data_IF_266946000670
#
_entry.id   IF_266946000670
#
_cell.length_a   1.000
_cell.length_b   1.000
_cell.length_c   1.000
_cell.angle_alpha   90.00
_cell.angle_beta   90.00
_cell.angle_gamma   90.00
#
_symmetry.space_group_name_H-M   'P 1'
#
loop_
_entity.id
_entity.type
_entity.pdbx_description
1 polymer ?
#
# COMPACT_ATOMS: atom_id res chain seq x y z
N UNK A 1 8.24 -12.14 -8.46
CA UNK A 1 7.80 -13.30 -10.00
C UNK A 1 6.97 -12.64 -11.05
N UNK A 2 6.56 -13.09 -11.82
CA UNK A 2 6.16 -12.25 -13.66
C UNK A 2 4.60 -13.12 -13.75
N UNK A 3 3.80 -13.72 -12.55
CA UNK A 3 2.40 -14.58 -13.40
C UNK A 3 2.12 -13.68 -14.44
N UNK A 4 1.83 -12.69 -14.89
CA UNK A 4 0.52 -12.15 -15.49
C UNK A 4 1.02 -11.88 -17.05
N UNK A 5 0.41 -12.55 -17.88
CA UNK A 5 0.54 -12.12 -19.21
C UNK A 5 -0.29 -11.27 -19.60
N UNK A 6 0.07 -10.76 -20.81
CA UNK A 6 -0.58 -10.10 -21.87
C UNK A 6 -2.08 -9.58 -21.71
N UNK A 7 -3.16 -10.73 -21.90
CA UNK A 7 -4.34 -11.55 -22.25
C UNK A 7 -4.92 -10.96 -20.65
N UNK A 8 -4.30 -11.00 -19.36
CA UNK A 8 -4.50 -11.20 -18.09
C UNK A 8 -4.84 -9.27 -17.89
N UNK A 9 -3.41 -9.06 -18.25
CA UNK A 9 -3.37 -7.49 -18.24
C UNK A 9 -3.81 -6.50 -18.90
N UNK A 10 -4.68 -7.21 -20.32
CA UNK A 10 -5.71 -6.40 -21.24
C UNK A 10 -6.99 -6.19 -20.43
N UNK A 11 -7.64 -7.46 -19.27
CA UNK A 11 -8.45 -7.88 -18.88
C UNK A 11 -8.56 -6.83 -17.76
N UNK A 12 -7.63 -7.18 -16.52
CA UNK A 12 -7.68 -6.23 -15.11
C UNK A 12 -7.43 -4.76 -15.62
N UNK A 13 -6.65 -4.48 -16.76
CA UNK A 13 -6.96 -3.13 -17.11
C UNK A 13 -7.52 -2.47 -17.93
N UNK A 14 -8.37 -3.60 -18.72
CA UNK A 14 -9.12 -2.63 -19.85
C UNK A 14 -8.69 -1.70 -20.97
N UNK A 15 -6.93 -2.13 -20.84
CA UNK A 15 -6.22 -1.69 -21.77
C UNK A 15 -5.77 -2.23 -22.95
N UNK A 16 -6.30 -1.57 -24.46
CA UNK A 16 -5.62 -2.26 -25.46
C UNK A 16 -4.04 -2.65 -25.68
N UNK A 17 -4.49 -3.85 -26.63
CA UNK A 17 -3.06 -4.87 -26.70
C UNK A 17 -1.97 -3.72 -26.96
N UNK A 18 -2.58 -2.81 -28.01
CA UNK A 18 -1.42 -1.89 -28.91
C UNK A 18 -1.17 -0.72 -28.14
N UNK A 19 -1.67 -0.37 -26.80
CA UNK A 19 -1.45 0.41 -26.20
C UNK A 19 -0.32 0.32 -24.51
N UNK A 20 -0.85 -1.43 -24.78
CA UNK A 20 0.48 -1.68 -23.60
C UNK A 20 1.64 -2.01 -24.43
N UNK A 21 1.27 -2.67 -25.68
CA UNK A 21 2.64 -2.50 -26.31
C UNK A 21 3.52 -1.30 -26.62
N UNK A 22 3.46 -0.42 -26.76
CA UNK A 22 3.58 0.76 -27.23
C UNK A 22 4.16 1.30 -25.40
N UNK A 23 3.11 1.33 -24.68
CA UNK A 23 4.21 1.61 -23.22
C UNK A 23 5.31 0.74 -22.72
N UNK A 24 5.38 -0.56 -23.37
CA UNK A 24 6.69 -1.47 -23.12
C UNK A 24 7.54 -0.79 -24.08
N UNK A 25 7.17 -0.41 -25.31
CA UNK A 25 8.20 0.19 -25.94
C UNK A 25 8.87 1.66 -25.85
N UNK A 26 8.19 2.17 -25.12
CA UNK A 26 8.19 3.68 -24.56
C UNK A 26 9.00 3.23 -23.09
N UNK A 27 9.55 2.13 -22.92
CA UNK A 27 10.23 2.04 -21.21
C UNK A 27 9.31 2.26 -20.10
N UNK A 28 7.81 1.93 -20.11
CA UNK A 28 7.64 2.89 -19.11
C UNK A 28 7.45 1.64 -17.75
N UNK A 29 6.60 0.26 -18.88
CA UNK A 29 7.55 -1.66 -18.09
C UNK A 29 8.20 -2.01 -18.73
N UNK A 30 8.51 -3.20 -17.98
CA UNK A 30 10.08 -3.60 -18.42
C UNK A 30 9.36 -5.31 -18.25
N UNK A 31 8.47 -5.72 -19.02
CA UNK A 31 8.11 -7.01 -18.29
C UNK A 31 9.56 -8.38 -18.79
N UNK A 32 9.24 -9.10 -18.11
CA UNK A 32 10.03 -10.30 -17.82
C UNK A 32 9.64 -10.74 -19.73
N UNK A 33 10.39 -11.63 -20.38
CA UNK A 33 10.43 -12.90 -21.34
C UNK A 33 10.12 -14.21 -20.79
N UNK A 34 8.74 -15.11 -21.12
CA UNK A 34 8.25 -15.96 -20.86
C UNK A 34 8.74 -17.08 -22.02
N UNK A 35 8.00 -18.06 -22.14
CA UNK A 35 7.87 -19.36 -23.06
C UNK A 35 7.29 -18.56 -24.32
N UNK A 36 7.91 -19.03 -25.42
CA UNK A 36 7.71 -18.21 -26.53
C UNK A 36 7.42 -16.78 -26.67
N UNK A 37 9.18 -16.41 -26.08
CA UNK A 37 9.39 -14.76 -26.24
C UNK A 37 7.90 -13.94 -25.55
N UNK A 38 6.69 -14.37 -24.94
CA UNK A 38 5.61 -14.15 -24.39
C UNK A 38 6.29 -13.07 -23.72
N UNK A 39 5.35 -11.59 -23.26
CA UNK A 39 5.70 -10.66 -22.14
C UNK A 39 4.91 -11.53 -20.95
N UNK A 40 5.78 -10.90 -19.72
CA UNK A 40 5.20 -11.99 -18.31
C UNK A 40 5.51 -10.22 -17.27
N UNK A 41 4.23 -9.97 -17.21
CA UNK A 41 4.13 -8.60 -16.50
C UNK A 41 4.23 -8.80 -14.50
N UNK A 42 4.90 -8.29 -13.73
CA UNK A 42 5.01 -8.24 -12.33
C UNK A 42 3.74 -7.63 -12.12
N UNK A 43 3.73 -7.53 -10.99
CA UNK A 43 2.85 -6.87 -10.12
C UNK A 43 3.09 -5.20 -9.50
N UNK A 44 4.30 -5.18 -9.94
CA UNK A 44 5.24 -3.52 -10.10
C UNK A 44 4.06 -2.90 -11.50
N UNK A 45 4.87 -3.84 -12.60
CA UNK A 45 4.46 -3.66 -14.05
C UNK A 45 2.74 -3.13 -13.91
N UNK A 46 2.03 -4.10 -13.41
CA UNK A 46 0.37 -3.59 -12.85
C UNK A 46 0.09 -2.12 -12.25
N UNK A 47 1.03 -2.38 -11.27
CA UNK A 47 0.52 -1.02 -10.55
C UNK A 47 1.23 -0.06 -11.65
N UNK A 48 2.13 0.10 -12.72
CA UNK A 48 2.75 1.12 -13.50
C UNK A 48 1.67 1.40 -14.62
N UNK A 49 1.06 -0.20 -15.14
CA UNK A 49 -0.13 0.48 -16.15
C UNK A 49 -1.14 0.62 -15.65
N UNK A 50 -1.29 0.30 -14.69
CA UNK A 50 -3.07 1.18 -14.46
C UNK A 50 -2.85 2.15 -14.08
N UNK A 51 -1.48 3.08 -13.64
CA UNK A 51 -1.44 4.87 -14.13
C UNK A 51 -1.35 4.94 -15.15
N UNK A 52 -0.88 4.30 -16.56
CA UNK A 52 -1.34 4.87 -17.71
C UNK A 52 -3.02 4.46 -18.48
N UNK A 53 -3.63 3.45 -17.24
CA UNK A 53 -5.24 3.60 -17.34
C UNK A 53 -5.83 4.48 -16.79
N UNK A 54 -5.69 5.16 -16.55
CA UNK A 54 -6.03 6.32 -15.29
C UNK A 54 -5.94 7.51 -16.71
N UNK A 55 -4.97 7.50 -17.06
CA UNK A 55 -4.39 8.51 -18.21
C UNK A 55 -4.99 8.45 -19.00
N UNK A 56 -5.17 7.36 -19.27
CA UNK A 56 -6.65 6.88 -21.06
C UNK A 56 -7.58 7.48 -20.51
N UNK A 57 -8.17 6.92 -19.54
CA UNK A 57 -9.66 7.23 -18.79
C UNK A 57 -9.73 9.00 -18.76
N UNK A 58 -8.65 9.53 -18.33
CA UNK A 58 -8.93 11.07 -18.06
C UNK A 58 -8.59 11.86 -19.71
N UNK A 59 -8.94 11.29 -20.91
CA UNK A 59 -8.70 11.20 -22.48
C UNK A 59 -7.37 11.78 -22.61
N UNK A 60 -6.07 11.61 -22.10
CA UNK A 60 -5.10 12.11 -22.23
C UNK A 60 -4.65 11.18 -23.85
N UNK A 61 -3.96 11.24 -24.85
CA UNK A 61 -3.77 10.14 -25.97
C UNK A 61 -2.66 9.39 -25.28
N UNK A 62 -2.79 8.09 -26.03
CA UNK A 62 -1.64 6.92 -25.29
C UNK A 62 -0.10 7.72 -25.87
N UNK A 63 -0.57 8.29 -27.10
CA UNK A 63 1.14 9.24 -27.42
C UNK A 63 1.80 9.96 -26.74
N UNK A 64 0.91 10.94 -26.09
CA UNK A 64 1.48 12.00 -25.42
C UNK A 64 1.59 11.32 -24.02
N UNK A 65 0.88 10.42 -23.50
CA UNK A 65 1.40 9.79 -22.03
C UNK A 65 2.70 9.02 -22.48
N UNK A 66 2.84 8.17 -23.53
CA UNK A 66 4.58 8.08 -23.64
C UNK A 66 5.42 8.82 -24.30
N UNK A 67 5.11 10.10 -24.33
CA UNK A 67 6.20 10.71 -25.09
C UNK A 67 6.31 11.62 -23.36
N UNK A 68 5.45 12.14 -22.71
CA UNK A 68 5.56 12.10 -21.02
C UNK A 68 6.38 11.82 -20.26
N UNK A 69 6.27 10.35 -20.62
CA UNK A 69 6.90 9.65 -19.63
C UNK A 69 8.58 9.27 -20.13
N UNK A 70 8.79 9.23 -21.13
CA UNK A 70 10.03 9.30 -22.38
C UNK A 70 10.97 10.31 -21.68
N UNK A 71 10.10 11.55 -22.14
CA UNK A 71 10.57 12.89 -21.41
C UNK A 71 11.09 13.00 -19.55
N UNK A 72 10.06 12.50 -19.07
CA UNK A 72 10.12 12.34 -17.85
C UNK A 72 11.70 11.23 -17.18
N UNK A 73 11.56 10.08 -18.00
CA UNK A 73 12.79 8.89 -18.03
C UNK A 73 14.12 9.81 -18.15
N UNK A 74 14.49 10.42 -19.34
CA UNK A 74 15.50 11.35 -19.30
C UNK A 74 16.19 12.08 -18.20
N UNK A 75 15.07 12.45 -17.56
CA UNK A 75 15.76 13.76 -16.30
C UNK A 75 15.34 12.65 -14.84
N UNK A 76 14.93 11.60 -14.88
CA UNK A 76 15.21 11.01 -13.61
C UNK A 76 16.58 9.84 -13.32
N UNK A 77 16.80 9.86 -12.30
CA UNK A 77 17.82 8.96 -12.13
C UNK A 77 17.04 7.09 -12.83
N UNK A 78 18.22 6.29 -12.89
CA UNK A 78 17.51 5.21 -13.87
C UNK A 78 17.37 4.21 -12.82
N UNK A 79 17.92 4.70 -11.53
CA UNK A 79 17.27 3.36 -10.62
C UNK A 79 15.98 3.81 -9.60
N UNK A 80 15.59 5.33 -10.08
CA UNK A 80 14.28 5.04 -9.91
C UNK A 80 13.06 4.68 -10.34
N UNK A 81 12.54 4.05 -10.14
CA UNK A 81 11.13 3.18 -11.04
C UNK A 81 10.05 4.35 -10.84
N UNK A 82 8.78 4.37 -11.91
CA UNK A 82 8.37 5.29 -12.06
C UNK A 82 6.86 4.78 -11.19
N UNK A 83 6.75 3.99 -10.66
CA UNK A 83 5.87 3.21 -9.54
C UNK A 83 5.92 4.53 -8.34
N UNK A 84 7.15 5.37 -8.15
CA UNK A 84 6.72 6.48 -7.41
C UNK A 84 6.87 7.02 -7.34
N UNK A 85 6.49 7.79 -8.36
CA UNK A 85 6.37 8.70 -8.85
C UNK A 85 4.37 9.24 -8.56
N UNK A 86 3.95 9.91 -8.55
CA UNK A 86 2.32 10.61 -8.82
C UNK A 86 2.08 11.60 -10.06
N UNK A 87 1.55 10.58 -11.38
CA UNK A 87 1.43 11.07 -12.39
C UNK A 87 -0.25 11.43 -12.15
N UNK A 88 -0.68 12.73 -12.80
CA UNK A 88 -2.07 12.85 -12.94
C UNK A 88 -2.23 13.45 -14.32
N UNK A 89 -3.27 13.44 -14.73
CA UNK A 89 -3.91 14.19 -15.91
C UNK A 89 -5.11 15.63 -15.25
N UNK A 90 -3.93 16.66 -15.86
CA UNK A 90 -5.03 17.71 -15.66
C UNK A 90 -5.38 17.95 -17.33
N UNK A 91 -6.49 18.18 -17.64
CA UNK A 91 -7.16 18.01 -18.70
C UNK A 91 -6.79 17.38 -19.83
N UNK A 92 -5.63 17.91 -20.86
CA UNK A 92 -4.83 17.08 -21.63
C UNK A 92 -3.40 16.12 -21.55
N UNK A 93 -2.87 16.91 -20.55
CA UNK A 93 -1.76 17.16 -20.16
C UNK A 93 -1.50 16.04 -19.10
N UNK A 94 0.01 15.78 -18.77
CA UNK A 94 0.65 14.94 -18.09
C UNK A 94 1.61 15.42 -17.06
N UNK A 95 0.81 15.75 -16.18
CA UNK A 95 1.71 16.27 -14.97
C UNK A 95 2.39 15.10 -13.60
N UNK A 96 3.18 15.93 -13.25
CA UNK A 96 4.33 14.53 -12.29
C UNK A 96 3.93 15.63 -11.10
N UNK A 97 3.90 15.22 -9.79
CA UNK A 97 3.85 15.33 -8.89
C UNK A 97 4.72 15.05 -7.26
N UNK A 98 5.31 15.96 -7.02
CA UNK A 98 6.73 14.92 -6.23
C UNK A 98 5.97 16.48 -4.65
N UNK A 99 5.44 16.07 -3.82
CA UNK A 99 5.25 16.56 -2.22
C UNK A 99 4.04 18.21 -3.17
N UNK A 100 5.20 19.28 -2.82
CA UNK A 100 4.07 20.66 -2.94
C UNK A 100 4.87 21.25 -4.62
N UNK A 101 5.64 20.00 -5.30
CA UNK A 101 6.03 20.94 -6.45
C UNK A 101 5.37 20.11 -7.79
N UNK A 102 4.96 20.44 -8.08
CA UNK A 102 4.07 19.99 -9.37
C UNK A 102 4.82 20.49 -10.99
N UNK A 103 4.75 19.84 -11.97
CA UNK A 103 5.69 19.98 -12.82
C UNK A 103 4.99 19.12 -14.24
N UNK A 104 4.93 19.67 -15.35
CA UNK A 104 4.53 18.85 -16.76
C UNK A 104 5.52 18.15 -17.07
N UNK A 105 5.46 16.29 -16.97
CA UNK A 105 6.35 15.86 -17.49
C UNK A 105 6.84 15.58 -18.73
N UNK A 106 6.52 16.46 -20.33
CA UNK A 106 6.76 16.97 -21.35
C UNK A 106 7.55 18.03 -21.28
N UNK A 107 7.62 19.01 -20.67
CA UNK A 107 8.11 20.31 -21.34
C UNK A 107 9.49 20.49 -19.69
N UNK A 108 9.03 19.85 -18.37
CA UNK A 108 10.18 19.85 -16.99
C UNK A 108 9.14 21.15 -16.42
N UNK A 109 8.60 22.12 -16.83
CA UNK A 109 7.94 22.97 -16.54
C UNK A 109 7.48 22.95 -15.43
N UNK A 110 7.59 24.04 -14.27
CA UNK A 110 6.79 23.77 -12.78
C UNK A 110 5.46 24.54 -13.29
N UNK A 111 4.48 23.92 -12.32
CA UNK A 111 3.24 25.06 -12.39
C UNK A 111 3.14 25.44 -10.69
N UNK A 112 2.70 26.36 -11.03
CA UNK A 112 2.19 27.79 -10.32
C UNK A 112 0.79 27.13 -9.39
N UNK A 113 0.49 27.25 -8.48
CA UNK A 113 -1.05 26.91 -8.06
C UNK A 113 -1.54 27.97 -7.98
N UNK A 114 -2.28 28.32 -8.85
CA UNK A 114 -3.63 28.85 -8.51
C UNK A 114 -5.06 28.49 -9.17
N UNK A 115 -5.78 28.13 -7.79
CA UNK A 115 -7.10 27.75 -7.83
C UNK A 115 -8.15 28.32 -8.73
N UNK A 116 -9.26 27.83 -8.91
CA UNK A 116 -10.28 26.81 -8.66
C UNK A 116 -9.99 25.66 -9.52
N UNK A 117 -11.05 24.86 -9.17
CA UNK A 117 -11.20 23.33 -9.65
C UNK A 117 -12.14 23.25 -10.25
N UNK A 118 -12.27 22.62 -11.23
CA UNK A 118 -13.76 21.65 -11.64
C UNK A 118 -13.46 20.59 -12.10
N UNK A 119 -14.24 19.65 -11.72
CA UNK A 119 -14.51 18.19 -11.69
C UNK A 119 -13.95 17.83 -13.24
N UNK A 120 -12.83 16.91 -13.71
CA UNK A 120 -12.46 16.17 -14.24
C UNK A 120 -11.53 14.73 -13.89
N UNK A 121 -12.27 14.26 -14.34
CA UNK A 121 -11.75 12.66 -14.49
C UNK A 121 -10.03 12.35 -13.91
N UNK A 122 -10.52 12.78 -12.25
CA UNK A 122 -9.15 12.39 -11.31
C UNK A 122 -9.19 11.34 -10.64
N UNK A 123 -8.54 10.16 -10.85
CA UNK A 123 -8.31 9.58 -10.22
C UNK A 123 -7.20 9.97 -8.77
N UNK A 124 -7.70 10.13 -7.50
CA UNK A 124 -7.37 10.48 -6.17
C UNK A 124 -6.68 9.18 -6.30
N UNK A 125 -5.43 8.86 -6.51
CA UNK A 125 -4.57 8.24 -6.18
C UNK A 125 -4.34 8.58 -4.98
N UNK A 126 -4.66 8.83 -3.89
CA UNK A 126 -4.56 8.97 -2.53
C UNK A 126 -2.68 9.11 -2.60
N UNK A 127 -2.32 10.85 -2.88
CA UNK A 127 -0.92 10.83 -2.35
C UNK A 127 -0.76 10.97 -0.69
N UNK A 128 0.18 10.17 -0.59
CA UNK A 128 0.46 10.47 1.20
C UNK A 128 1.52 11.69 0.59
N UNK A 129 1.29 12.81 1.51
CA UNK A 129 1.62 13.78 1.42
C UNK A 129 2.96 14.28 1.48
N UNK A 130 4.14 14.42 0.39
CA UNK A 130 5.89 14.50 0.82
C UNK A 130 5.64 15.94 0.96
N UNK A 131 6.32 16.15 2.24
CA UNK A 131 6.48 17.97 2.32
C UNK A 131 5.70 17.54 3.86
N UNK A 132 5.29 16.78 4.21
CA UNK A 132 5.13 16.22 5.95
C UNK A 132 6.10 15.15 6.18
N UNK A 133 6.28 14.76 6.65
CA UNK A 133 7.19 13.55 7.12
C UNK A 133 5.49 12.68 7.43
N UNK A 134 5.83 11.58 6.39
CA UNK A 134 4.55 11.09 6.41
C UNK A 134 3.70 11.02 8.09
N UNK A 135 2.61 11.03 8.29
CA UNK A 135 2.58 10.26 9.55
C UNK A 135 2.90 8.69 9.46
N UNK A 136 3.77 8.36 10.83
CA UNK A 136 4.25 7.20 10.42
C UNK A 136 3.10 6.50 9.94
N UNK A 137 3.48 5.11 9.35
CA UNK A 137 2.20 4.18 8.84
C UNK A 137 2.08 3.34 9.23
N UNK A 138 1.35 2.87 10.53
CA UNK A 138 1.03 1.58 11.27
C UNK A 138 1.57 0.98 10.38
N UNK A 139 0.68 0.78 9.41
CA UNK A 139 0.90 -0.31 8.17
C UNK A 139 2.68 -0.78 8.13
N UNK A 140 3.15 -0.22 7.65
CA UNK A 140 4.54 -0.17 7.83
C UNK A 140 5.65 -0.26 8.89
N UNK A 141 5.03 -0.34 9.76
CA UNK A 141 5.48 -0.55 11.53
C UNK A 141 4.86 -2.33 11.60
N UNK A 142 3.82 -2.10 10.65
CA UNK A 142 3.08 -3.84 10.77
C UNK A 142 4.26 -4.82 10.73
N UNK A 143 4.48 -4.45 9.19
CA UNK A 143 4.83 -5.00 8.05
C UNK A 143 6.34 -5.42 8.56
N UNK A 144 7.31 -4.19 9.11
CA UNK A 144 8.49 -4.30 9.51
C UNK A 144 8.23 -5.44 10.57
N UNK A 145 7.27 -5.47 11.49
CA UNK A 145 7.57 -6.01 12.70
C UNK A 145 7.21 -7.48 12.57
N UNK A 146 6.04 -7.61 11.45
CA UNK A 146 5.83 -9.15 11.16
C UNK A 146 7.23 -10.44 10.45
N UNK A 147 7.63 -9.09 9.38
CA UNK A 147 8.72 -9.85 9.00
C UNK A 147 10.35 -9.86 10.16
N UNK A 148 10.14 -9.32 11.38
CA UNK A 148 11.22 -9.34 11.97
C UNK A 148 10.84 -10.89 12.96
N UNK A 149 9.60 -10.56 12.91
CA UNK A 149 9.11 -11.63 14.15
C UNK A 149 9.07 -13.17 13.32
N UNK A 150 8.55 -13.11 12.00
CA UNK A 150 8.63 -14.23 11.47
C UNK A 150 10.14 -14.85 11.49
N UNK A 151 11.21 -13.59 11.30
CA UNK A 151 12.27 -14.64 11.47
C UNK A 151 12.82 -14.65 12.79
N UNK A 152 12.16 -14.50 14.04
CA UNK A 152 12.45 -14.78 15.29
C UNK A 152 13.45 -14.15 15.64
N UNK A 153 13.65 -12.58 15.03
CA UNK A 153 14.47 -10.97 15.46
C UNK A 153 13.17 -10.47 16.82
N UNK A 154 13.21 -11.70 17.81
CA UNK A 154 11.61 -10.91 18.41
C UNK A 154 12.20 -9.75 19.09
N UNK A 155 13.24 -9.33 19.72
CA UNK A 155 13.68 -7.99 20.24
C UNK A 155 13.05 -7.18 19.26
N UNK A 156 14.01 -7.30 18.02
CA UNK A 156 14.21 -6.37 17.17
C UNK A 156 12.42 -6.00 16.31
N UNK A 157 11.75 -7.30 16.26
CA UNK A 157 10.21 -6.73 16.10
C UNK A 157 9.47 -6.00 17.43
N UNK A 158 9.87 -6.32 18.85
CA UNK A 158 9.42 -5.39 19.99
C UNK A 158 10.02 -3.95 20.03
N UNK A 159 10.78 -3.83 19.53
CA UNK A 159 11.53 -2.09 19.18
C UNK A 159 10.40 -1.65 17.89
N UNK A 160 10.32 -2.54 16.64
CA UNK A 160 9.52 -1.78 15.73
C UNK A 160 8.39 -1.80 15.70
N UNK A 161 7.66 -1.77 16.65
CA UNK A 161 6.30 -2.04 17.10
C UNK A 161 6.07 -0.89 18.19
N UNK A 162 6.94 -1.42 19.05
CA UNK A 162 6.57 0.01 20.08
C UNK A 162 6.79 1.59 19.49
N UNK A 163 8.30 1.75 18.56
CA UNK A 163 8.61 2.31 17.59
C UNK A 163 7.73 3.21 16.86
N UNK A 164 6.50 2.08 16.50
CA UNK A 164 5.59 2.10 15.53
C UNK A 164 4.35 3.08 16.40
N UNK A 165 3.99 2.40 17.86
CA UNK A 165 2.88 3.13 18.64
C UNK A 165 3.01 4.04 19.30
N UNK A 166 4.62 4.68 19.20
CA UNK A 166 5.16 5.54 19.93
C UNK A 166 5.28 7.10 18.62
N UNK A 167 5.08 6.63 17.32
CA UNK A 167 4.63 7.40 16.41
C UNK A 167 3.45 7.69 15.61
N UNK A 168 3.06 6.44 15.54
CA UNK A 168 1.39 6.35 15.36
C UNK A 168 0.26 6.94 15.78
N UNK A 169 0.44 6.68 17.42
CA UNK A 169 -0.54 6.58 18.53
C UNK A 169 -0.97 5.10 18.96
N UNK A 170 -1.79 4.73 19.50
CA UNK A 170 -2.47 3.42 19.89
C UNK A 170 -3.20 2.77 19.03
N UNK A 171 -2.88 2.59 17.50
CA UNK A 171 -2.77 1.91 16.90
C UNK A 171 -3.40 0.34 16.85
N UNK A 172 -4.69 -0.03 16.35
CA UNK A 172 -5.15 -1.25 17.39
C UNK A 172 -4.63 -2.65 16.70
N UNK A 173 -3.75 -2.39 15.45
CA UNK A 173 -3.47 -3.62 14.74
C UNK A 173 -1.79 -3.79 15.15
N UNK A 174 -1.21 -2.70 15.66
CA UNK A 174 0.37 -2.36 16.13
C UNK A 174 -0.17 -3.10 17.56
N UNK A 175 -0.76 -2.84 18.45
CA UNK A 175 -1.00 -3.55 19.47
C UNK A 175 -1.03 -5.01 19.53
N UNK A 176 -2.07 -5.16 18.92
CA UNK A 176 -2.72 -6.89 18.75
C UNK A 176 -1.44 -7.48 17.98
N UNK A 177 -0.86 -6.77 16.67
CA UNK A 177 0.60 -7.72 16.91
C UNK A 177 2.06 -7.14 17.69
N UNK A 178 2.37 -6.75 18.78
CA UNK A 178 2.84 -6.35 19.72
C UNK A 178 2.45 -7.38 20.87
N UNK A 179 1.41 -7.32 20.66
CA UNK A 179 -0.07 -8.67 21.90
C UNK A 179 0.68 -10.23 21.39
N UNK A 180 0.82 -10.78 19.97
CA UNK A 180 0.97 -11.81 19.33
C UNK A 180 2.65 -12.15 19.86
N UNK A 181 3.44 -11.23 19.76
CA UNK A 181 5.15 -11.34 19.81
C UNK A 181 5.12 -11.61 21.01
N UNK A 182 4.27 -10.76 22.08
CA UNK A 182 4.49 -10.82 23.79
C UNK A 182 3.77 -12.31 24.40
N UNK A 183 3.07 -13.03 23.58
CA UNK A 183 3.06 -14.48 23.71
C UNK A 183 3.98 -15.29 23.24
N UNK A 184 4.66 -15.19 21.93
CA UNK A 184 5.91 -16.25 21.78
C UNK A 184 7.01 -15.33 22.53
N UNK A 185 7.03 -14.31 23.10
CA UNK A 185 8.06 -14.30 24.39
C UNK A 185 7.58 -15.33 25.82
N UNK A 186 6.35 -15.75 25.78
CA UNK A 186 5.58 -16.40 26.69
C UNK A 186 5.54 -15.27 27.89
N UNK A 187 5.20 -13.95 27.60
CA UNK A 187 5.14 -12.53 28.40
C UNK A 187 3.55 -12.14 28.74
N UNK A 188 2.74 -13.54 28.95
CA UNK A 188 1.70 -13.57 29.06
C UNK A 188 0.71 -12.38 29.57
N UNK A 189 1.57 -11.59 30.75
CA UNK A 189 0.78 -10.35 31.33
C UNK A 189 0.96 -9.29 30.29
N UNK A 190 2.32 -8.90 29.49
CA UNK A 190 2.50 -7.82 28.87
C UNK A 190 1.72 -8.33 27.70
N UNK A 191 1.31 -9.27 27.11
CA UNK A 191 -0.04 -9.94 25.65
C UNK A 191 -0.93 -9.22 26.15
N UNK A 192 -1.35 -9.81 27.37
CA UNK A 192 -3.04 -9.02 27.33
C UNK A 192 -3.04 -7.82 27.50
N UNK A 193 -2.21 -6.59 28.23
CA UNK A 193 -2.09 -5.41 28.55
C UNK A 193 -2.27 -4.81 27.18
N UNK A 194 -1.06 -5.53 25.86
CA UNK A 194 -1.06 -5.14 24.78
C UNK A 194 -2.63 -5.24 24.06
N UNK A 195 -3.41 -6.32 23.87
CA UNK A 195 -4.50 -6.76 23.36
C UNK A 195 -6.19 -6.14 24.25
N UNK A 196 -5.70 -5.51 25.30
CA UNK A 196 -6.50 -4.61 25.98
C UNK A 196 -6.79 -3.52 25.54
N UNK A 197 -5.45 -3.00 25.32
CA UNK A 197 -5.25 -1.52 24.34
C UNK A 197 -5.77 -2.16 22.89
N UNK A 198 -5.17 -2.87 22.13
CA UNK A 198 -5.79 -2.84 20.73
C UNK A 198 -7.41 -3.01 20.79
N UNK A 199 -8.05 -3.79 21.89
CA UNK A 199 -9.33 -3.68 21.75
C UNK A 199 -10.56 -2.57 22.23
N UNK A 200 -9.24 -1.53 23.13
CA UNK A 200 -9.63 0.07 23.37
C UNK A 200 -9.61 0.87 22.17
N UNK A 201 -8.77 0.80 21.55
CA UNK A 201 -8.64 1.00 19.95
C UNK A 201 -9.99 0.91 18.80
N UNK A 202 -9.80 -0.59 19.11
CA UNK A 202 -11.01 -1.10 18.11
C UNK A 202 -11.73 -2.07 18.78
N UNK A 203 -12.89 -1.96 19.71
CA UNK A 203 -13.79 -2.58 20.59
C UNK A 203 -14.63 -3.89 19.16
N UNK A 204 -14.20 -3.91 17.98
CA UNK A 204 -15.28 -4.38 16.82
C UNK A 204 -13.77 -5.49 16.00
N UNK A 205 -12.87 -5.73 16.65
CA UNK A 205 -11.58 -6.15 16.30
C UNK A 205 -11.55 -7.75 16.99
N UNK A 206 -12.35 -8.29 15.93
CA UNK A 206 -12.43 -9.85 16.25
C UNK A 206 -11.59 -10.89 16.66
N UNK A 207 -10.30 -10.71 15.59
CA UNK A 207 -9.12 -11.53 15.69
C UNK A 207 -8.88 -11.65 17.10
N UNK A 208 -8.49 -10.24 17.54
CA UNK A 208 -7.89 -10.05 19.07
C UNK A 208 -8.93 -10.21 20.10
N UNK A 209 -10.33 -10.24 19.76
CA UNK A 209 -11.03 -11.27 20.73
C UNK A 209 -10.81 -12.72 21.01
N UNK A 210 -10.51 -13.03 19.63
CA UNK A 210 -10.08 -14.36 19.35
C UNK A 210 -9.08 -14.83 20.37
N UNK A 211 -7.95 -13.98 20.48
CA UNK A 211 -6.98 -14.64 21.27
C UNK A 211 -6.96 -14.11 22.15
N UNK A 212 -7.77 -12.94 22.78
CA UNK A 212 -7.59 -13.13 24.04
C UNK A 212 -8.27 -13.50 24.77
N UNK A 213 -9.60 -14.40 24.18
CA UNK A 213 -10.28 -15.51 24.93
C UNK A 213 -9.27 -16.57 24.82
N UNK A 214 -8.28 -17.38 24.23
CA UNK A 214 -7.37 -17.91 24.34
C UNK A 214 -6.49 -18.07 25.61
N UNK A 215 -6.12 -16.69 25.53
CA UNK A 215 -4.54 -16.45 26.63
C UNK A 215 -5.67 -16.37 28.11
N UNK A 216 -6.86 -15.92 28.25
CA UNK A 216 -7.45 -16.09 29.35
C UNK A 216 -7.69 -18.00 29.87
N UNK A 217 -8.25 -18.50 28.64
CA UNK A 217 -8.27 -19.68 29.22
C UNK A 217 -6.65 -20.15 29.34
N UNK A 218 -5.66 -20.20 29.03
CA UNK A 218 -4.03 -20.66 29.39
C UNK A 218 -4.19 -19.77 30.60
N UNK A 219 -4.41 -18.97 31.07
CA UNK A 219 -3.80 -17.90 32.55
C UNK A 219 -5.22 -18.88 33.50
N UNK A 220 -6.44 -19.62 33.34
CA UNK A 220 -6.74 -20.04 34.06
C UNK A 220 -8.33 -19.17 34.19
N UNK A 221 -8.47 -18.66 33.56
CA UNK A 221 -9.79 -17.69 33.38
C UNK A 221 -10.66 -17.78 32.74
N UNK A 222 -11.90 -18.31 32.97
CA UNK A 222 -12.47 -18.92 32.09
C UNK A 222 -14.00 -18.20 31.78
N UNK A 223 -14.11 -16.84 32.46
CA UNK A 223 -15.43 -16.39 32.64
C UNK A 223 -14.93 -14.91 31.61
N UNK A 224 -13.77 -14.53 31.49
CA UNK A 224 -13.11 -14.13 31.20
C UNK A 224 -12.93 -14.26 29.94
N UNK A 225 -12.58 -15.76 29.27
CA UNK A 225 -12.23 -15.89 28.05
C UNK A 225 -13.79 -16.06 27.52
N UNK A 226 -14.84 -16.83 28.07
CA UNK A 226 -16.40 -17.14 27.33
C UNK A 226 -17.24 -15.82 27.00
N UNK A 227 -16.21 -14.45 27.70
CA UNK A 227 -16.88 -13.67 27.16
C UNK A 227 -16.38 -13.09 26.28
N UNK A 228 -14.97 -12.94 25.96
CA UNK A 228 -13.96 -12.79 24.58
C UNK A 228 -15.01 -13.64 23.73
N UNK A 229 -14.87 -14.88 23.77
CA UNK A 229 -15.27 -15.66 22.63
C UNK A 229 -16.50 -15.82 22.06
N UNK A 230 -17.69 -15.03 23.19
CA UNK A 230 -18.90 -14.44 22.76
C UNK A 230 -19.11 -13.48 21.54
N UNK A 231 -17.77 -12.33 22.08
CA UNK A 231 -18.14 -11.49 21.18
C UNK A 231 -17.41 -11.62 20.04
N UNK A 232 -16.40 -12.55 19.94
CA UNK A 232 -15.61 -12.51 18.45
C UNK A 232 -16.92 -13.58 17.65
N UNK A 233 -17.56 -14.37 18.12
CA UNK A 233 -18.81 -15.21 17.78
C UNK A 233 -19.56 -14.16 17.01
N UNK A 234 -20.00 -13.29 17.57
CA UNK A 234 -21.10 -11.92 17.57
C UNK A 234 -20.38 -10.91 16.13
N UNK A 235 -19.49 -10.71 16.19
CA UNK A 235 -18.63 -9.86 14.87
C UNK A 235 -18.70 -10.97 13.86
N UNK A 236 -18.42 -12.29 14.01
CA UNK A 236 -18.39 -12.54 12.80
C UNK A 236 -19.62 -13.17 12.11
N UNK A 237 -20.82 -13.13 13.16
CA UNK A 237 -21.95 -13.32 12.10
C UNK A 237 -22.26 -11.91 11.58
N UNK A 238 -21.43 -10.96 11.62
CA UNK A 238 -22.22 -9.78 10.89
C UNK A 238 -21.41 -9.36 9.88
N UNK A 239 -20.82 -10.01 9.29
CA UNK A 239 -20.03 -9.91 8.22
C UNK A 239 -19.60 -10.73 7.14
#
# INVERSE_FOLDING_TARGET
MHPYGVREVQKLLRLPRSTIRMLVDAGFVSPARGPRNAWRFSFQDLIVLRTAQALADANVPARRIARSIKALRRQLPESLPLSGLSIAAEADRVVVREGSRRWQADTGQYLLGFEPGAADGSLRVLERPAGVPPAPDAEAYVHRGCVLHEAGLLGEAERVYCEGLEKCGGDAVLLYNLGVLYEDMERKTDALAAYERSLGADPAFADCHYNVALLYEALGKPREAIRHMAQYRRLQKNT
#
